data_IF_631433271558
#
_entry.id   IF_631433271558
#
_cell.length_a   1.000
_cell.length_b   1.000
_cell.length_c   1.000
_cell.angle_alpha   90.00
_cell.angle_beta   90.00
_cell.angle_gamma   90.00
#
_symmetry.space_group_name_H-M   'P 1'
#
loop_
_entity.id
_entity.type
_entity.pdbx_description
1 polymer ?
#
# COMPACT_ATOMS: atom_id res chain seq x y z
N UNK A 1 16.39 -19.46 -13.43
CA UNK A 1 15.35 -18.23 -13.67
C UNK A 1 14.72 -17.88 -12.21
N UNK A 2 15.04 -17.10 -11.42
CA UNK A 2 14.24 -17.40 -10.00
C UNK A 2 13.52 -16.25 -10.52
N UNK A 3 12.32 -16.84 -10.15
CA UNK A 3 10.87 -16.24 -10.08
C UNK A 3 10.37 -14.84 -9.19
N UNK A 4 10.63 -13.98 -9.18
CA UNK A 4 10.67 -12.71 -8.67
C UNK A 4 8.94 -12.74 -7.99
N UNK A 5 9.07 -12.84 -6.75
CA UNK A 5 7.93 -12.72 -5.93
C UNK A 5 7.59 -11.44 -5.44
N UNK A 6 6.27 -10.97 -5.87
CA UNK A 6 5.89 -9.78 -5.53
C UNK A 6 4.82 -9.86 -4.57
N UNK A 7 5.43 -8.73 -3.24
CA UNK A 7 4.21 -8.47 -2.60
C UNK A 7 2.93 -7.52 -3.18
N UNK A 8 1.61 -8.25 -2.88
CA UNK A 8 0.34 -7.53 -3.57
C UNK A 8 -0.46 -6.32 -2.61
N UNK A 9 0.06 -5.44 -2.51
CA UNK A 9 -0.38 -4.24 -1.89
C UNK A 9 -1.51 -3.95 -2.07
N UNK A 10 -2.43 -4.67 -3.18
CA UNK A 10 -3.67 -3.94 -4.02
C UNK A 10 -4.26 -4.68 -2.99
N UNK A 11 -4.03 -5.36 -2.16
CA UNK A 11 -4.88 -6.08 -1.31
C UNK A 11 -5.15 -5.80 -0.21
N UNK A 12 -4.33 -4.75 0.09
CA UNK A 12 -4.52 -4.19 1.24
C UNK A 12 -5.23 -2.53 1.02
N UNK A 13 -5.99 -1.71 2.26
CA UNK A 13 -6.40 -0.23 2.17
C UNK A 13 -5.43 0.65 2.76
N UNK A 14 -5.12 0.12 3.83
CA UNK A 14 -4.16 0.82 4.87
C UNK A 14 -3.10 0.23 5.32
N UNK A 15 -2.26 1.19 5.62
CA UNK A 15 -0.60 0.91 6.44
C UNK A 15 -0.58 1.02 7.63
N UNK A 16 -0.60 0.29 8.95
CA UNK A 16 -0.77 0.58 10.28
C UNK A 16 0.85 0.47 10.77
N UNK A 17 1.02 1.79 11.07
CA UNK A 17 2.47 1.80 11.76
C UNK A 17 2.55 2.80 13.36
N UNK A 18 3.25 2.16 14.19
CA UNK A 18 3.12 2.41 15.69
C UNK A 18 4.59 2.94 15.59
N UNK A 19 5.25 3.96 15.81
CA UNK A 19 6.33 4.48 15.77
C UNK A 19 6.56 6.09 17.06
N UNK A 20 7.35 5.96 17.56
CA UNK A 20 8.35 7.49 17.93
C UNK A 20 9.43 8.06 17.24
N UNK A 21 9.50 9.70 17.46
CA UNK A 21 10.81 9.71 16.80
C UNK A 21 11.64 10.74 17.95
N UNK A 22 13.15 10.48 18.04
CA UNK A 22 13.98 11.64 19.18
C UNK A 22 13.19 13.25 19.05
N UNK A 23 14.11 13.52 17.50
CA UNK A 23 13.85 14.43 16.85
C UNK A 23 13.38 15.08 15.68
N UNK A 24 13.42 14.24 14.35
CA UNK A 24 12.58 13.86 13.55
C UNK A 24 11.00 14.18 13.49
N UNK A 25 10.58 15.67 13.12
CA UNK A 25 9.57 15.96 12.78
C UNK A 25 8.50 14.66 12.35
N UNK A 26 9.21 14.69 11.10
CA UNK A 26 8.47 13.89 10.06
C UNK A 26 9.59 12.80 9.67
N UNK A 27 9.07 11.89 9.07
CA UNK A 27 9.22 10.90 8.64
C UNK A 27 8.89 10.64 7.47
N UNK A 28 9.43 9.70 5.56
CA UNK A 28 8.68 9.02 4.87
C UNK A 28 8.43 7.88 5.28
N UNK A 29 7.15 7.41 4.86
CA UNK A 29 7.08 5.63 4.39
C UNK A 29 6.99 5.61 2.78
N UNK A 30 8.09 4.59 2.78
CA UNK A 30 8.02 4.58 1.01
C UNK A 30 7.32 2.86 0.38
N UNK A 31 6.59 2.62 -0.01
CA UNK A 31 6.77 1.76 -0.76
C UNK A 31 7.24 1.41 -2.08
N UNK A 32 8.44 0.75 -2.18
CA UNK A 32 8.87 0.42 -3.35
C UNK A 32 8.24 -0.62 -4.27
N UNK A 33 7.95 -0.25 -5.88
CA UNK A 33 6.84 -0.88 -6.58
C UNK A 33 7.41 -1.39 -8.17
N UNK A 34 7.61 -2.53 -8.56
CA UNK A 34 7.98 -3.05 -10.03
C UNK A 34 7.12 -1.87 -10.81
N UNK A 35 8.04 -1.26 -11.70
CA UNK A 35 7.20 -0.83 -12.75
C UNK A 35 8.01 -1.57 -14.15
N UNK A 36 7.13 -1.68 -14.63
CA UNK A 36 7.49 -2.96 -15.99
C UNK A 36 8.31 -2.13 -16.84
N UNK A 37 7.93 -0.52 -16.78
CA UNK A 37 8.70 -0.05 -18.24
C UNK A 37 10.27 0.50 -17.59
N UNK A 38 10.41 0.85 -16.43
CA UNK A 38 11.53 1.71 -15.27
C UNK A 38 12.11 0.65 -14.54
N UNK A 39 11.53 -0.24 -13.81
CA UNK A 39 12.53 -1.08 -13.19
C UNK A 39 13.40 -2.09 -13.87
N UNK A 40 14.68 -1.78 -13.38
CA UNK A 40 15.74 -2.68 -14.31
C UNK A 40 16.06 -3.89 -13.44
N UNK A 41 16.20 -5.10 -13.83
CA UNK A 41 16.37 -6.14 -13.61
C UNK A 41 17.59 -5.93 -12.65
N UNK A 42 17.21 -6.53 -11.01
CA UNK A 42 18.47 -6.59 -10.10
C UNK A 42 19.10 -5.04 -9.57
N UNK A 43 18.23 -4.22 -10.35
CA UNK A 43 18.66 -2.85 -9.53
C UNK A 43 16.89 -2.36 -8.56
N UNK A 44 17.41 -2.65 -7.61
CA UNK A 44 16.10 -2.23 -7.05
C UNK A 44 16.06 -0.52 -6.35
N UNK A 45 17.22 0.10 -6.88
CA UNK A 45 17.53 1.51 -6.95
C UNK A 45 16.15 2.47 -7.96
N UNK A 46 15.61 1.55 -8.91
CA UNK A 46 15.46 1.95 -10.16
C UNK A 46 14.07 1.74 -9.96
N UNK A 47 13.29 0.72 -8.47
CA UNK A 47 12.15 0.72 -8.74
C UNK A 47 10.97 2.23 -8.06
N UNK A 48 9.88 1.92 -8.92
CA UNK A 48 8.89 3.32 -8.59
C UNK A 48 8.60 3.73 -7.18
N UNK A 49 8.90 5.07 -6.22
CA UNK A 49 8.63 5.23 -4.91
C UNK A 49 7.00 5.53 -5.07
N UNK A 50 6.58 5.22 -3.89
CA UNK A 50 5.33 5.69 -3.47
C UNK A 50 5.64 6.04 -2.05
N UNK A 51 5.34 7.37 -2.28
CA UNK A 51 5.58 7.84 -0.41
C UNK A 51 4.48 8.77 0.09
N UNK A 52 4.44 8.48 1.14
CA UNK A 52 3.72 9.38 2.36
C UNK A 52 4.51 9.87 3.25
N UNK A 53 3.96 11.37 3.94
CA UNK A 53 4.94 11.59 5.02
C UNK A 53 4.29 12.12 6.05
N UNK A 54 4.68 11.52 7.30
CA UNK A 54 4.20 11.18 8.24
C UNK A 54 4.96 12.71 9.57
N UNK A 55 3.82 13.34 10.23
CA UNK A 55 4.12 14.38 11.09
C UNK A 55 4.38 13.39 12.51
N UNK A 56 5.67 13.39 13.15
CA UNK A 56 5.90 12.25 13.73
C UNK A 56 5.95 12.83 15.55
N UNK A 57 6.01 12.57 16.11
CA UNK A 57 6.09 12.27 18.04
C UNK A 57 6.99 12.08 18.80
N UNK A 58 7.55 12.30 20.00
CA UNK A 58 8.12 11.76 20.74
C UNK A 58 7.70 10.39 21.48
N UNK A 59 6.58 10.96 21.68
CA UNK A 59 5.76 9.58 22.03
C UNK A 59 5.24 8.64 21.24
N UNK A 60 5.24 7.51 21.41
CA UNK A 60 4.51 6.11 20.59
C UNK A 60 3.23 6.67 20.35
N UNK A 61 3.21 7.04 18.86
CA UNK A 61 1.72 7.11 18.56
C UNK A 61 1.47 6.26 17.00
N UNK A 62 0.12 5.47 17.17
CA UNK A 62 -0.37 5.32 16.02
C UNK A 62 -0.71 5.64 14.86
N UNK A 63 -0.37 5.35 13.80
CA UNK A 63 -0.61 6.28 12.78
C UNK A 63 -1.57 4.92 11.66
N UNK A 64 -2.65 5.55 11.18
CA UNK A 64 -3.16 4.54 9.99
C UNK A 64 -2.97 5.35 8.87
N UNK A 65 -2.74 5.34 8.00
CA UNK A 65 -2.40 5.67 6.68
C UNK A 65 -3.15 4.84 5.37
N UNK A 66 -3.79 5.14 4.65
CA UNK A 66 -4.48 5.10 3.52
C UNK A 66 -3.55 4.82 2.20
N UNK A 67 -3.42 3.26 1.70
CA UNK A 67 -2.72 3.68 0.31
C UNK A 67 -3.02 4.22 -0.35
N UNK A 68 -4.19 4.79 -0.97
CA UNK A 68 -4.60 5.76 -1.62
C UNK A 68 -3.62 7.51 -1.51
N UNK A 69 -3.42 7.23 -0.01
CA UNK A 69 -2.35 9.19 0.12
C UNK A 69 -1.06 8.60 -0.46
N UNK A 70 -0.92 7.34 -0.81
CA UNK A 70 0.74 7.14 -1.36
C UNK A 70 0.68 7.59 -2.55
N UNK A 71 1.79 8.63 -3.24
CA UNK A 71 2.24 9.21 -4.74
C UNK A 71 3.35 8.87 -4.97
N UNK A 72 3.58 8.93 -6.25
CA UNK A 72 4.57 8.88 -6.62
C UNK A 72 5.41 10.36 -6.25
N UNK A 73 6.85 10.48 -6.22
CA UNK A 73 7.72 11.78 -5.78
C UNK A 73 7.50 12.50 -7.59
N UNK A 74 7.74 13.63 -7.45
CA UNK A 74 7.79 14.62 -8.60
C UNK A 74 9.58 14.42 -9.15
N UNK A 75 9.88 14.35 -7.80
CA UNK A 75 11.38 13.90 -8.34
C UNK A 75 11.94 12.66 -8.99
N UNK A 76 11.44 11.95 -8.53
CA UNK A 76 11.52 10.21 -9.30
C UNK A 76 11.35 10.29 -10.57
N UNK A 77 10.44 11.45 -11.13
CA UNK A 77 10.40 10.79 -12.77
C UNK A 77 10.99 12.36 -13.51
N UNK A 78 11.87 13.26 -12.48
CA UNK A 78 12.75 14.07 -13.20
C UNK A 78 14.06 13.27 -13.41
N UNK A 79 14.21 12.65 -12.06
CA UNK A 79 15.43 11.25 -12.04
C UNK A 79 15.76 10.68 -13.06
N UNK A 80 14.64 10.02 -13.57
CA UNK A 80 14.10 9.06 -14.71
C UNK A 80 14.17 9.71 -15.45
N UNK A 81 13.93 10.71 -16.28
CA UNK A 81 13.90 11.62 -17.15
C UNK A 81 12.16 11.68 -18.03
N UNK A 82 11.68 11.18 -17.36
CA UNK A 82 10.47 10.41 -17.69
C UNK A 82 9.71 12.22 -17.52
N UNK A 83 9.08 12.65 -19.10
CA UNK A 83 8.55 13.64 -19.54
C UNK A 83 7.08 13.70 -19.37
N UNK A 84 6.58 12.78 -19.70
CA UNK A 84 5.14 12.31 -19.32
C UNK A 84 4.81 11.09 -18.47
N UNK A 85 4.57 11.46 -16.88
CA UNK A 85 4.35 10.96 -15.75
C UNK A 85 3.35 9.78 -15.89
N UNK A 86 3.29 8.99 -15.97
CA UNK A 86 2.10 7.96 -15.72
C UNK A 86 2.28 7.98 -14.25
N UNK A 87 0.67 7.59 -13.61
CA UNK A 87 0.85 8.27 -11.91
C UNK A 87 0.32 6.75 -11.67
N UNK A 88 0.02 5.37 -12.65
CA UNK A 88 -0.13 4.10 -12.19
C UNK A 88 0.71 3.77 -11.08
N UNK A 89 0.12 3.31 -9.98
CA UNK A 89 0.57 2.77 -8.78
C UNK A 89 1.55 1.42 -8.64
N UNK A 90 0.74 0.50 -9.25
CA UNK A 90 1.66 -1.16 -9.77
C UNK A 90 1.56 -1.66 -8.06
N UNK A 91 0.89 -0.91 -7.45
CA UNK A 91 0.16 -1.98 -5.83
C UNK A 91 0.22 -3.32 -5.88
N UNK A 92 0.32 -4.43 -6.98
CA UNK A 92 0.14 -6.01 -6.95
C UNK A 92 1.73 -6.14 -7.64
N UNK A 93 2.61 -5.32 -7.82
CA UNK A 93 4.05 -5.67 -7.65
C UNK A 93 4.96 -5.10 -6.95
N UNK A 94 3.99 -5.21 -5.47
CA UNK A 94 5.37 -4.56 -4.44
C UNK A 94 6.66 -5.14 -4.23
N UNK A 95 7.65 -4.43 -4.23
CA UNK A 95 8.50 -5.20 -3.64
C UNK A 95 9.25 -4.92 -1.89
N UNK A 96 8.91 -3.75 -1.46
CA UNK A 96 9.53 -3.50 -0.19
C UNK A 96 8.60 -2.06 0.46
N UNK A 97 8.65 -2.44 2.01
CA UNK A 97 8.38 -1.15 2.62
C UNK A 97 9.83 -0.32 3.44
N UNK A 98 9.79 0.57 3.21
CA UNK A 98 10.63 1.24 3.94
C UNK A 98 10.36 2.71 4.79
N UNK A 99 11.43 3.33 5.85
CA UNK A 99 11.20 4.12 6.70
C UNK A 99 11.95 4.88 6.67
N UNK A 100 11.92 6.05 5.88
CA UNK A 100 12.88 7.13 5.62
C UNK A 100 13.19 7.90 6.34
N UNK A 101 13.99 9.11 6.81
CA UNK A 101 14.20 10.13 7.08
C UNK A 101 13.19 11.23 6.07
N UNK A 102 12.07 12.18 6.52
CA UNK A 102 11.95 12.98 5.62
C UNK A 102 13.10 14.28 5.55
N UNK A 103 12.54 15.11 4.83
CA UNK A 103 14.01 16.13 4.17
C UNK A 103 13.27 16.97 5.28
N UNK A 104 14.69 17.47 5.79
CA UNK A 104 14.49 18.29 7.08
C UNK A 104 15.18 17.96 8.21
N UNK A 105 15.85 16.87 8.08
CA UNK A 105 16.42 16.12 8.90
C UNK A 105 18.10 16.76 9.36
N UNK A 106 18.31 17.29 10.22
CA UNK A 106 19.64 18.11 10.86
C UNK A 106 21.06 17.41 10.30
N UNK A 107 21.79 17.76 9.15
CA UNK A 107 22.82 16.94 8.91
C UNK A 107 23.69 17.03 9.88
N UNK A 108 24.14 15.70 10.37
CA UNK A 108 25.06 15.47 11.06
C UNK A 108 24.93 15.48 13.09
N UNK A 109 23.71 15.58 12.81
CA UNK A 109 22.91 15.17 14.26
C UNK A 109 22.42 13.87 14.48
N UNK A 110 23.44 13.27 15.42
CA UNK A 110 22.69 11.63 15.51
C UNK A 110 20.98 11.52 15.76
N UNK A 111 20.27 11.17 15.27
CA UNK A 111 18.23 11.06 15.49
C UNK A 111 18.60 9.35 15.71
N UNK A 112 17.27 9.15 16.33
CA UNK A 112 16.68 7.61 16.84
C UNK A 112 15.15 7.66 16.50
N UNK A 113 14.96 6.45 15.89
CA UNK A 113 13.52 6.47 16.04
C UNK A 113 13.01 5.06 16.34
N UNK A 114 11.80 4.87 17.45
CA UNK A 114 11.54 3.57 17.76
C UNK A 114 10.60 2.98 16.74
N UNK A 115 10.59 2.10 16.07
CA UNK A 115 9.33 1.36 15.25
C UNK A 115 9.27 -0.06 16.14
N UNK A 116 7.53 0.32 16.30
CA UNK A 116 6.88 -0.99 17.25
C UNK A 116 6.53 -1.42 16.14
N UNK A 117 5.92 -1.50 15.33
CA UNK A 117 4.70 -1.92 14.20
C UNK A 117 4.77 -1.37 13.36
N UNK A 118 4.69 -2.69 11.69
CA UNK A 118 4.41 -2.38 10.75
C UNK A 118 3.35 -3.33 9.85
N UNK A 119 1.98 -2.88 10.03
CA UNK A 119 1.56 -3.90 9.12
C UNK A 119 0.71 -3.52 7.88
N UNK A 120 0.34 -3.94 7.09
CA UNK A 120 -0.90 -3.79 6.50
C UNK A 120 -1.82 -4.13 6.16
N UNK A 121 -3.02 -3.36 6.23
CA UNK A 121 -4.30 -3.88 7.09
C UNK A 121 -5.30 -3.44 5.91
N UNK A 122 -6.42 -4.60 5.77
CA UNK A 122 -7.37 -4.12 4.71
C UNK A 122 -8.56 -5.22 4.74
N UNK A 123 -9.20 -4.95 3.94
CA UNK A 123 -10.48 -5.69 4.08
C UNK A 123 -9.91 -7.22 2.65
N UNK A 124 -9.93 -8.36 2.90
CA UNK A 124 -10.09 -9.00 1.70
C UNK A 124 -11.19 -8.86 0.45
N UNK A 125 -11.15 -7.97 -0.35
CA UNK A 125 -11.62 -7.83 -1.70
C UNK A 125 -12.21 -8.79 -1.97
N UNK A 126 -11.28 -9.84 -2.69
CA UNK A 126 -11.83 -11.43 -2.81
C UNK A 126 -12.90 -12.08 -2.45
N UNK A 127 -12.31 -11.85 -1.68
CA UNK A 127 -13.31 -12.69 -0.74
C UNK A 127 -14.93 -11.60 -0.07
N UNK A 128 -14.89 -10.95 -0.02
CA UNK A 128 -15.79 -10.20 0.22
C UNK A 128 -16.77 -10.80 -1.15
N UNK A 129 -16.03 -10.09 -2.65
CA UNK A 129 -16.40 -10.43 -3.65
C UNK A 129 -17.47 -12.19 -3.85
N UNK A 130 -16.75 -12.86 -3.09
CA UNK A 130 -16.97 -14.43 -3.67
C UNK A 130 -18.35 -14.47 -2.56
N UNK A 131 -18.27 -13.58 -1.22
CA UNK A 131 -19.43 -13.97 -0.19
C UNK A 131 -20.55 -13.42 -0.64
N UNK A 132 -20.47 -12.13 -1.33
CA UNK A 132 -21.43 -11.36 -2.36
C UNK A 132 -22.15 -12.18 -3.46
N UNK A 133 -21.44 -12.59 -3.97
CA UNK A 133 -21.79 -13.66 -5.37
C UNK A 133 -22.72 -14.95 -4.75
N UNK A 134 -22.44 -15.47 -3.62
CA UNK A 134 -22.67 -16.43 -2.84
C UNK A 134 -24.00 -15.98 -2.38
N UNK A 135 -23.69 -14.69 -1.64
CA UNK A 135 -25.30 -14.77 -1.08
C UNK A 135 -26.42 -14.61 -2.00
N UNK A 136 -26.11 -13.57 -3.14
CA UNK A 136 -27.14 -13.22 -4.62
C UNK A 136 -27.40 -15.15 -5.14
N UNK A 137 -26.75 -15.60 -5.36
CA UNK A 137 -27.07 -17.10 -5.73
C UNK A 137 -28.12 -17.80 -4.92
N UNK A 138 -28.15 -17.67 -3.71
CA UNK A 138 -28.59 -18.53 -2.74
C UNK A 138 -29.98 -17.52 -2.25
N UNK A 139 -29.92 -16.35 -2.38
CA UNK A 139 -31.05 -15.55 -2.68
C UNK A 139 -32.07 -15.69 -4.03
N UNK A 140 -31.55 -15.97 -5.16
CA UNK A 140 -31.76 -16.76 -6.29
C UNK A 140 -32.30 -17.82 -5.89
N UNK A 141 -32.18 -18.86 -5.40
CA UNK A 141 -32.71 -20.25 -5.00
C UNK A 141 -33.68 -20.15 -4.42
N UNK A 142 -33.90 -19.12 -3.33
CA UNK A 142 -34.92 -19.22 -2.37
C UNK A 142 -36.32 -18.36 -3.48
N UNK A 143 -35.72 -17.49 -3.86
CA UNK A 143 -36.98 -16.92 -4.36
C UNK A 143 -37.61 -18.02 -5.68
N UNK A 144 -36.60 -18.55 -5.99
CA UNK A 144 -37.15 -19.14 -7.13
C UNK A 144 -38.24 -20.52 -6.07
N UNK A 145 -37.56 -21.31 -5.04
CA UNK A 145 -38.38 -21.92 -4.71
C UNK A 145 -39.82 -21.59 -4.32
N UNK A 146 -39.98 -20.54 -3.51
CA UNK A 146 -40.83 -20.06 -3.23
C UNK A 146 -42.05 -19.85 -4.33
N UNK A 147 -41.57 -19.45 -5.58
CA UNK A 147 -42.45 -19.24 -6.52
C UNK A 147 -43.07 -20.46 -6.84
N UNK A 148 -42.45 -21.74 -7.02
CA UNK A 148 -42.60 -23.25 -7.28
C UNK A 148 -43.63 -23.80 -6.32
N UNK A 149 -43.47 -23.13 -5.25
CA UNK A 149 -44.52 -23.23 -4.19
C UNK A 149 -45.84 -22.92 -4.35
N UNK A 150 -45.66 -21.60 -4.80
CA UNK A 150 -47.39 -20.98 -5.05
C UNK A 150 -47.69 -21.41 -5.72
N UNK A 151 -47.18 -21.72 -7.28
CA UNK A 151 -47.75 -22.30 -8.37
C UNK A 151 -48.72 -24.32 -8.07
N UNK A 152 -47.93 -24.75 -6.84
CA UNK A 152 -48.83 -26.13 -6.55
C UNK A 152 -49.86 -26.31 -5.69
N UNK A 153 -50.10 -25.01 -5.04
CA UNK A 153 -51.30 -24.69 -4.10
C UNK A 153 -52.32 -23.83 -5.06
#
# INVERSE_FOLDING_TARGET
ILKEEFLDFSAYDSLRVVLATNRMPKITIRLSVHDPLWTKPGDVSSARPLDVVLETTRNLKEYRVSLADFSVPEKWFDLMGIENPDYWRHLERGMRVEVLTATGALLGIPDAFELKKLELYGTNRKLLYVLGVLAFLLSCACGYGLVRLKQKG
#
